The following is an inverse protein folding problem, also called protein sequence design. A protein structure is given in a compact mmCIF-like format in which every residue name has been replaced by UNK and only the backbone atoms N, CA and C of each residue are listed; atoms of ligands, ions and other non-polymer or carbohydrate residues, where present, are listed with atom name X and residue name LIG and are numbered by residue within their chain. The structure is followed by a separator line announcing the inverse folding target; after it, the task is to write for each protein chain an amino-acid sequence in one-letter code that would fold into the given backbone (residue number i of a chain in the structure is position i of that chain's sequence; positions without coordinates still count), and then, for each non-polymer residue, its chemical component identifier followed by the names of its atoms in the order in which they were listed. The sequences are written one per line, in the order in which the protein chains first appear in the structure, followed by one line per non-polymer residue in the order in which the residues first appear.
data_IF_089891646649
#
_entry.id   IF_089891646649
#
_cell.length_a   1.000
_cell.length_b   1.000
_cell.length_c   1.000
_cell.angle_alpha   90.00
_cell.angle_beta   90.00
_cell.angle_gamma   90.00
#
_symmetry.space_group_name_H-M   'P 1'
#
loop_
_entity.id
_entity.type
_entity.pdbx_description
1 polymer ?
#
# COMPACT_ATOMS: atom_id res chain seq x y z
N UNK A 1 -32.72 -15.78 -19.71
CA UNK A 1 -33.17 -15.85 -18.28
C UNK A 1 -31.99 -15.77 -17.96
N UNK A 2 -31.67 -14.81 -16.90
CA UNK A 2 -30.61 -14.74 -15.81
C UNK A 2 -30.58 -15.55 -14.59
N UNK A 3 -29.99 -16.95 -14.50
CA UNK A 3 -29.81 -18.05 -13.79
C UNK A 3 -30.32 -17.09 -11.89
N UNK A 4 -30.54 -17.97 -11.47
CA UNK A 4 -30.90 -17.48 -9.55
C UNK A 4 -29.51 -16.75 -9.18
N UNK A 5 -29.41 -15.46 -8.81
CA UNK A 5 -28.45 -14.90 -7.89
C UNK A 5 -27.95 -15.62 -7.17
N UNK A 6 -26.37 -16.24 -7.63
CA UNK A 6 -25.47 -17.11 -6.19
C UNK A 6 -24.94 -16.31 -5.31
N UNK A 7 -25.86 -16.25 -4.42
CA UNK A 7 -26.18 -15.81 -3.16
C UNK A 7 -24.10 -16.66 -2.06
N UNK A 8 -23.94 -15.60 -2.13
CA UNK A 8 -22.85 -15.73 -0.75
C UNK A 8 -23.41 -16.06 0.60
N UNK A 9 -22.90 -17.86 0.55
CA UNK A 9 -23.57 -18.30 1.69
C UNK A 9 -22.56 -18.87 2.56
N UNK A 10 -21.92 -18.38 3.36
CA UNK A 10 -20.52 -17.99 4.81
C UNK A 10 -20.55 -19.39 5.05
N UNK A 11 -21.48 -20.33 5.37
CA UNK A 11 -21.43 -21.56 6.47
C UNK A 11 -21.15 -23.10 4.87
N UNK A 12 -21.20 -22.46 3.92
CA UNK A 12 -20.68 -23.21 2.69
C UNK A 12 -19.11 -23.54 2.79
N UNK A 13 -18.32 -22.12 2.21
CA UNK A 13 -17.57 -21.99 2.39
C UNK A 13 -16.08 -21.69 3.32
N UNK A 14 -16.88 -20.93 4.40
CA UNK A 14 -15.95 -20.84 5.76
C UNK A 14 -15.22 -22.01 6.61
N UNK A 15 -14.76 -22.26 7.12
CA UNK A 15 -13.91 -23.28 8.58
C UNK A 15 -14.64 -24.75 7.62
N UNK A 16 -14.72 -24.88 6.59
CA UNK A 16 -15.05 -26.20 5.75
C UNK A 16 -13.79 -27.04 5.78
N UNK A 17 -12.66 -26.72 5.94
CA UNK A 17 -11.35 -27.01 4.93
C UNK A 17 -10.88 -27.38 3.67
N UNK A 18 -11.85 -26.19 3.10
CA UNK A 18 -11.46 -25.66 1.68
C UNK A 18 -9.81 -25.16 1.59
N UNK A 19 -9.38 -26.06 0.32
CA UNK A 19 -8.41 -25.39 -0.25
C UNK A 19 -8.85 -24.19 -1.26
N UNK A 20 -8.09 -22.89 -1.24
CA UNK A 20 -8.35 -21.85 -1.77
C UNK A 20 -7.86 -22.27 -3.19
N UNK A 21 -8.42 -21.97 -4.29
CA UNK A 21 -8.16 -22.44 -5.61
C UNK A 21 -9.01 -21.24 -6.59
N UNK A 22 -8.07 -20.14 -6.88
CA UNK A 22 -8.72 -18.90 -7.55
C UNK A 22 -9.65 -19.64 -8.47
N UNK A 23 -8.90 -20.22 -9.56
CA UNK A 23 -9.67 -20.64 -10.51
C UNK A 23 -10.81 -21.61 -10.23
N UNK A 24 -11.04 -22.29 -9.53
CA UNK A 24 -12.47 -22.93 -9.22
C UNK A 24 -13.17 -21.76 -8.23
N UNK A 25 -13.01 -20.30 -7.96
CA UNK A 25 -14.38 -19.98 -7.40
C UNK A 25 -15.76 -19.28 -7.82
N UNK A 26 -16.65 -19.91 -7.71
CA UNK A 26 -17.93 -19.14 -7.85
C UNK A 26 -17.84 -17.72 -7.99
N UNK A 27 -18.18 -16.97 -9.11
CA UNK A 27 -18.04 -15.27 -8.86
C UNK A 27 -18.83 -14.03 -7.53
N UNK A 28 -19.43 -14.80 -6.53
CA UNK A 28 -19.95 -15.01 -5.41
C UNK A 28 -19.09 -14.41 -4.51
N UNK A 29 -17.58 -15.96 -4.45
CA UNK A 29 -16.90 -15.61 -3.17
C UNK A 29 -16.16 -14.79 -4.10
N UNK A 30 -15.97 -14.48 -4.81
CA UNK A 30 -14.65 -13.62 -5.86
C UNK A 30 -15.40 -11.88 -5.46
N UNK A 31 -16.61 -12.13 -5.41
CA UNK A 31 -17.13 -10.63 -5.15
C UNK A 31 -16.85 -10.40 -3.62
N UNK A 32 -17.03 -11.65 -2.86
CA UNK A 32 -17.12 -11.28 -1.62
C UNK A 32 -15.44 -10.71 -1.02
N UNK A 33 -14.98 -11.66 -1.57
CA UNK A 33 -13.54 -11.23 -1.49
C UNK A 33 -12.97 -10.02 -1.60
N UNK A 34 -13.38 -9.46 -2.75
CA UNK A 34 -13.22 -8.15 -3.44
C UNK A 34 -13.56 -7.08 -2.98
N UNK A 35 -15.11 -7.74 -1.54
CA UNK A 35 -15.26 -6.14 -0.83
C UNK A 35 -15.01 -6.59 0.43
N UNK A 36 -13.85 -7.68 0.66
CA UNK A 36 -13.34 -7.73 2.30
C UNK A 36 -12.15 -6.61 2.25
N UNK A 37 -11.55 -7.02 0.91
CA UNK A 37 -10.39 -5.89 0.79
C UNK A 37 -10.43 -4.64 0.43
N UNK A 38 -12.12 -3.97 -0.25
CA UNK A 38 -12.06 -2.72 -0.64
C UNK A 38 -11.81 -2.06 0.77
N UNK A 39 -11.14 -1.13 0.50
CA UNK A 39 -10.81 0.14 1.09
C UNK A 39 -12.02 1.32 1.16
N UNK A 40 -12.73 1.86 1.72
CA UNK A 40 -13.69 2.28 2.79
C UNK A 40 -13.60 3.81 1.99
N UNK A 41 -14.75 4.90 1.62
CA UNK A 41 -13.96 5.77 0.89
C UNK A 41 -13.59 6.60 1.52
N UNK A 42 -14.35 6.76 2.98
CA UNK A 42 -13.80 7.65 3.94
C UNK A 42 -11.82 7.39 4.26
N UNK A 43 -11.88 6.54 3.97
CA UNK A 43 -10.22 6.49 4.01
C UNK A 43 -9.45 6.82 2.47
N UNK A 44 -9.88 6.70 1.52
CA UNK A 44 -9.36 7.01 0.06
C UNK A 44 -8.88 8.44 0.51
N UNK A 45 -8.86 9.13 0.51
CA UNK A 45 -8.49 10.57 0.99
C UNK A 45 -7.20 10.76 1.39
N UNK A 46 -7.15 9.78 2.48
CA UNK A 46 -5.75 9.87 3.25
C UNK A 46 -4.82 8.52 2.47
N UNK A 47 -4.39 8.38 1.15
CA UNK A 47 -3.93 7.60 -0.03
C UNK A 47 -3.58 8.79 -1.09
N UNK A 48 -2.25 9.17 -1.27
CA UNK A 48 -1.86 9.76 -1.99
C UNK A 48 -2.28 9.46 -3.44
N UNK A 49 -3.14 10.07 -4.50
CA UNK A 49 -3.67 9.56 -5.22
C UNK A 49 -2.13 9.41 -6.43
N UNK A 50 -1.94 8.44 -6.96
CA UNK A 50 -1.17 8.07 -8.21
C UNK A 50 -0.42 9.22 -8.87
N UNK A 51 -1.68 10.29 -9.50
CA UNK A 51 -1.58 11.45 -10.46
C UNK A 51 -1.15 12.35 -9.59
N UNK A 52 -0.62 12.19 -8.52
CA UNK A 52 -0.11 13.37 -7.37
C UNK A 52 0.83 13.92 -8.33
N UNK A 53 1.47 15.28 -8.51
CA UNK A 53 2.45 15.68 -8.63
C UNK A 53 4.16 15.45 -7.20
N UNK A 54 5.06 14.79 -8.07
CA UNK A 54 6.47 14.51 -6.61
C UNK A 54 6.35 15.45 -5.53
N UNK A 55 6.48 17.26 -6.15
CA UNK A 55 6.70 18.16 -5.41
C UNK A 55 5.43 18.14 -4.52
N UNK A 56 4.20 17.65 -4.63
CA UNK A 56 3.02 17.48 -3.95
C UNK A 56 3.10 16.16 -2.71
N UNK A 57 3.78 15.09 -3.33
CA UNK A 57 4.25 14.00 -2.58
C UNK A 57 5.00 14.34 -1.58
N UNK A 58 6.26 14.74 -1.82
CA UNK A 58 6.61 15.09 -0.55
C UNK A 58 6.75 16.21 0.31
N UNK A 59 5.90 17.05 0.14
CA UNK A 59 5.42 17.74 1.26
C UNK A 59 4.16 17.13 1.95
N UNK A 60 3.81 15.46 1.64
CA UNK A 60 3.18 15.15 2.41
C UNK A 60 3.92 14.70 3.44
N UNK A 61 3.27 14.50 4.98
CA UNK A 61 3.63 13.89 5.95
C UNK A 61 2.77 12.43 5.94
N UNK A 62 3.44 11.56 5.34
CA UNK A 62 3.53 9.95 5.20
C UNK A 62 3.43 9.32 6.84
N UNK A 63 3.05 8.38 7.25
CA UNK A 63 3.31 7.30 8.46
C UNK A 63 4.69 7.23 8.30
N UNK A 64 5.24 6.14 9.32
CA UNK A 64 6.20 5.46 9.22
C UNK A 64 6.15 4.10 8.55
N UNK A 65 7.37 3.34 7.86
CA UNK A 65 7.14 2.35 7.99
C UNK A 65 7.85 1.49 9.32
N UNK A 66 7.25 0.11 9.53
CA UNK A 66 8.20 -0.36 10.75
C UNK A 66 9.33 -0.79 10.31
N UNK A 67 10.36 -0.87 11.46
CA UNK A 67 12.01 -0.96 10.83
C UNK A 67 11.75 -2.20 12.22
N UNK A 68 11.53 -3.32 11.19
CA UNK A 68 11.42 -4.90 11.78
C UNK A 68 11.75 -5.96 10.12
N UNK A 69 12.96 -6.26 10.48
CA UNK A 69 12.27 -7.66 9.86
C UNK A 69 11.64 -8.59 10.91
N UNK A 70 10.09 -8.27 10.38
CA UNK A 70 9.41 -8.67 11.34
C UNK A 70 8.77 -10.20 10.52
N UNK A 71 8.89 -11.01 11.64
CA UNK A 71 8.86 -12.43 11.10
C UNK A 71 7.26 -12.43 10.64
N UNK A 72 6.70 -12.84 9.80
CA UNK A 72 5.52 -13.18 9.16
C UNK A 72 4.90 -13.47 10.12
N UNK A 73 4.91 -14.23 10.91
CA UNK A 73 4.44 -14.54 12.52
C UNK A 73 3.97 -13.19 13.31
N UNK A 74 4.09 -11.93 12.76
CA UNK A 74 4.17 -11.27 13.63
C UNK A 74 2.28 -10.69 13.27
N UNK A 75 2.04 -10.29 12.42
CA UNK A 75 0.81 -9.94 12.10
C UNK A 75 0.26 -11.23 11.95
N UNK A 76 -1.05 -11.36 12.66
CA UNK A 76 -1.87 -13.06 12.84
C UNK A 76 -2.83 -12.13 12.67
N UNK A 77 -3.45 -13.34 11.41
CA UNK A 77 -4.91 -13.41 11.19
C UNK A 77 -5.61 -13.75 12.44
N UNK A 78 -6.90 -13.21 12.96
CA UNK A 78 -7.91 -13.83 14.02
C UNK A 78 -9.33 -13.95 13.73
N UNK A 79 -9.86 -15.18 14.33
CA UNK A 79 -11.01 -15.37 14.18
C UNK A 79 -12.08 -14.48 14.87
N UNK A 80 -11.56 -13.39 15.29
CA UNK A 80 -12.47 -12.17 16.19
C UNK A 80 -12.51 -11.55 15.54
N UNK A 81 -13.69 -10.88 15.55
CA UNK A 81 -14.72 -9.90 14.94
C UNK A 81 -13.75 -8.27 14.81
N UNK A 82 -13.47 -7.81 13.54
CA UNK A 82 -12.80 -6.84 13.54
C UNK A 82 -13.79 -5.26 14.42
N UNK A 83 -13.03 -4.33 14.85
CA UNK A 83 -13.43 -3.34 15.19
C UNK A 83 -14.73 -2.74 14.71
N UNK A 84 -15.68 -2.18 15.42
CA UNK A 84 -16.56 -1.30 14.17
C UNK A 84 -15.67 0.36 14.07
N UNK A 85 -15.46 0.57 14.63
CA UNK A 85 -14.65 1.89 14.81
C UNK A 85 -13.01 2.13 14.62
N UNK A 86 -12.15 2.72 14.29
CA UNK A 86 -11.16 3.41 13.94
C UNK A 86 -10.92 4.37 15.27
N UNK A 87 -9.68 3.97 15.69
CA UNK A 87 -8.81 5.40 16.72
C UNK A 87 -8.39 6.34 15.33
N UNK A 88 -8.42 7.51 16.22
CA UNK A 88 -8.65 8.94 15.02
C UNK A 88 -7.05 9.04 14.57
N UNK A 89 -6.47 8.28 15.80
CA UNK A 89 -4.59 8.14 14.62
C UNK A 89 -4.25 6.98 14.04
N UNK A 90 -5.22 6.28 13.50
CA UNK A 90 -4.90 5.16 12.55
C UNK A 90 -4.37 5.51 11.48
N UNK A 91 -3.89 6.87 10.60
CA UNK A 91 -3.68 6.99 9.76
C UNK A 91 -2.20 7.73 10.20
N UNK A 92 -1.85 7.84 11.21
CA UNK A 92 -0.24 7.57 11.70
C UNK A 92 0.31 6.58 12.33
N UNK A 93 -0.26 5.82 12.46
CA UNK A 93 0.18 4.25 12.78
C UNK A 93 1.71 3.95 12.03
N UNK A 94 2.61 3.32 12.35
CA UNK A 94 3.42 2.53 11.69
C UNK A 94 3.07 1.67 10.74
N UNK A 95 3.21 1.81 9.20
CA UNK A 95 2.84 0.12 8.75
C UNK A 95 3.84 -0.82 8.31
N UNK A 96 3.44 -2.02 8.28
CA UNK A 96 4.23 -3.05 8.03
C UNK A 96 5.14 -2.96 6.68
N UNK A 97 6.00 -3.14 6.33
CA UNK A 97 6.84 -3.38 4.78
C UNK A 97 6.29 -3.91 4.01
N UNK A 98 6.13 -3.76 2.81
CA UNK A 98 5.52 -3.80 1.72
C UNK A 98 5.42 -5.60 1.39
N UNK A 99 6.65 -6.04 1.38
CA UNK A 99 6.72 -7.38 1.24
C UNK A 99 5.52 -8.05 2.29
N UNK A 100 6.19 -7.97 3.02
CA UNK A 100 5.17 -8.41 4.56
C UNK A 100 3.47 -8.08 4.23
N UNK A 101 3.28 -7.15 3.77
CA UNK A 101 1.74 -6.85 3.78
C UNK A 101 1.53 -7.67 2.39
N UNK A 102 2.19 -7.84 1.21
CA UNK A 102 2.50 -8.66 -0.14
C UNK A 102 2.10 -10.17 0.11
N UNK A 103 2.81 -10.65 1.39
CA UNK A 103 2.54 -12.05 1.85
C UNK A 103 1.86 -12.20 2.82
N UNK A 104 1.18 -11.20 2.93
CA UNK A 104 -0.68 -11.26 4.33
C UNK A 104 -1.49 -11.38 2.76
N UNK A 105 -1.46 -10.84 1.98
CA UNK A 105 -2.34 -10.91 1.25
C UNK A 105 -2.44 -12.01 0.06
N UNK A 106 -1.26 -12.75 -0.02
CA UNK A 106 -1.36 -14.23 -0.86
C UNK A 106 -1.74 -14.73 0.10
N UNK A 107 -1.69 -14.98 1.51
CA UNK A 107 -2.10 -15.75 2.61
C UNK A 107 -3.94 -15.70 2.70
N UNK A 108 -4.39 -14.23 2.76
CA UNK A 108 -5.67 -14.00 3.36
C UNK A 108 -6.36 -14.71 2.78
N UNK A 109 -6.86 -15.21 1.35
CA UNK A 109 -8.01 -15.82 0.66
C UNK A 109 -8.28 -17.16 1.79
N UNK A 110 -7.07 -17.75 1.93
CA UNK A 110 -7.08 -19.18 2.79
C UNK A 110 -7.16 -18.67 3.90
N UNK A 111 -6.97 -17.69 5.01
CA UNK A 111 -6.72 -17.22 6.13
C UNK A 111 -8.65 -16.87 6.21
N UNK A 112 -8.86 -16.58 5.43
CA UNK A 112 -10.24 -15.81 5.11
C UNK A 112 -11.28 -17.38 5.22
N UNK A 113 -11.14 -18.62 4.39
CA UNK A 113 -11.34 -19.53 4.43
C UNK A 113 -11.62 -20.43 5.41
N UNK A 114 -10.80 -19.87 6.15
CA UNK A 114 -9.93 -21.48 7.33
C UNK A 114 -10.94 -20.30 8.41
N UNK A 115 -12.07 -19.41 8.24
CA UNK A 115 -12.55 -18.97 9.37
C UNK A 115 -12.14 -17.86 10.26
N UNK A 116 -10.69 -17.14 9.49
CA UNK A 116 -10.52 -15.41 10.37
C UNK A 116 -11.79 -14.68 9.58
N UNK A 117 -11.71 -13.85 10.11
CA UNK A 117 -12.45 -12.37 10.26
C UNK A 117 -11.77 -10.85 10.06
N UNK A 118 -10.64 -11.09 10.91
CA UNK A 118 -9.74 -10.20 11.58
C UNK A 118 -8.19 -9.96 11.38
N UNK A 119 -7.34 -9.04 11.04
CA UNK A 119 -6.02 -9.35 11.30
C UNK A 119 -5.30 -8.18 12.73
N UNK A 120 -4.68 -8.63 12.87
CA UNK A 120 -3.87 -7.60 14.40
C UNK A 120 -2.39 -7.28 13.85
N UNK A 121 -2.99 -6.47 14.13
CA UNK A 121 -1.57 -4.97 13.97
C UNK A 121 -0.46 -5.82 15.40
N UNK A 122 0.88 -5.58 14.38
CA UNK A 122 1.88 -5.83 15.44
C UNK A 122 2.46 -5.18 17.03
N UNK A 123 2.37 -3.53 16.35
CA UNK A 123 2.34 -2.62 17.58
C UNK A 123 0.80 -2.69 18.29
N UNK A 124 -0.35 -3.02 18.61
CA UNK A 124 -1.75 -2.80 19.10
C UNK A 124 -2.58 -4.30 18.61
N UNK A 125 -1.40 -5.16 19.60
CA UNK A 125 -1.93 -6.84 19.76
C UNK A 125 -3.87 -6.44 20.17
N UNK A 126 -4.24 -5.74 20.47
CA UNK A 126 -5.88 -5.54 21.23
C UNK A 126 -6.56 -4.88 20.12
N UNK A 127 -5.52 -4.66 19.42
CA UNK A 127 -6.64 -4.29 17.96
C UNK A 127 -6.89 -5.26 16.67
N UNK A 128 -8.11 -5.57 16.33
CA UNK A 128 -8.98 -6.29 15.50
C UNK A 128 -8.88 -5.55 13.98
N UNK A 129 -8.16 -5.75 13.79
CA UNK A 129 -8.35 -4.71 11.91
C UNK A 129 -9.13 -5.62 10.89
N UNK A 130 -9.85 -5.14 10.35
CA UNK A 130 -10.80 -5.58 8.96
C UNK A 130 -9.89 -5.69 8.03
N UNK A 131 -9.72 -6.80 6.83
CA UNK A 131 -9.05 -7.50 5.57
C UNK A 131 -8.65 -6.12 4.79
N UNK A 132 -9.71 -5.12 4.77
CA UNK A 132 -9.31 -3.70 3.63
C UNK A 132 -7.96 -3.24 4.13
N UNK A 133 -7.81 -3.35 5.39
CA UNK A 133 -6.76 -2.87 5.92
C UNK A 133 -5.77 -3.18 5.38
N UNK A 134 -5.31 -4.61 4.55
CA UNK A 134 -3.93 -4.96 4.04
C UNK A 134 -3.82 -4.07 2.86
N UNK A 135 -5.13 -3.66 2.33
CA UNK A 135 -4.86 -3.42 0.65
C UNK A 135 -4.90 -1.89 0.97
N UNK A 136 -5.49 -0.84 2.32
CA UNK A 136 -5.13 0.20 2.33
C UNK A 136 -3.30 0.71 2.98
N UNK A 137 -2.97 -0.42 3.63
CA UNK A 137 -1.63 -0.37 3.79
C UNK A 137 -0.40 -0.69 2.61
N UNK A 138 -0.82 -1.70 1.51
CA UNK A 138 0.16 -2.22 0.54
C UNK A 138 0.29 -0.29 -0.30
N UNK A 139 -1.53 0.00 -0.49
CA UNK A 139 -1.31 1.40 -1.39
C UNK A 139 -0.78 2.65 -0.56
N UNK A 140 -0.46 2.75 0.94
CA UNK A 140 0.39 4.01 1.39
C UNK A 140 1.77 3.10 1.09
N UNK A 141 2.29 1.98 1.57
CA UNK A 141 3.27 1.35 1.27
C UNK A 141 4.25 1.95 0.22
N UNK A 142 3.39 1.15 -1.40
CA UNK A 142 4.10 1.84 -2.50
C UNK A 142 4.10 3.64 -2.13
N UNK A 143 3.36 4.44 -1.35
CA UNK A 143 3.56 5.64 -2.21
C UNK A 143 4.56 6.34 -0.94
N UNK A 144 4.77 5.26 0.07
CA UNK A 144 6.07 5.28 0.67
C UNK A 144 7.44 5.08 0.15
N UNK A 145 7.36 4.23 -0.75
CA UNK A 145 8.66 3.92 -0.98
C UNK A 145 8.75 4.61 -2.55
N UNK A 146 7.79 4.93 -2.97
CA UNK A 146 8.01 6.13 -3.85
C UNK A 146 8.26 7.29 -3.86
N UNK A 147 7.96 8.03 -2.41
CA UNK A 147 8.48 9.01 -1.72
C UNK A 147 10.02 9.23 -1.37
N UNK A 148 10.60 7.70 -1.06
CA UNK A 148 11.69 7.91 -0.24
C UNK A 148 12.75 7.86 -1.69
N UNK A 149 12.16 7.43 -2.41
CA UNK A 149 12.91 6.90 -3.98
C UNK A 149 13.39 8.74 -4.71
N UNK A 150 11.62 9.48 -4.32
CA UNK A 150 11.78 10.55 -5.19
C UNK A 150 12.72 11.80 -4.06
N UNK A 151 12.67 11.51 -2.95
CA UNK A 151 13.35 12.16 -2.19
C UNK A 151 14.99 12.20 -2.32
N UNK A 152 15.44 10.78 -2.69
CA UNK A 152 16.88 10.36 -2.57
C UNK A 152 17.13 11.40 -4.35
N UNK A 153 16.59 11.05 -5.34
CA UNK A 153 16.49 11.47 -6.58
C UNK A 153 16.34 13.44 -6.61
N UNK A 154 15.62 14.24 -5.86
CA UNK A 154 15.81 15.30 -5.32
C UNK A 154 16.96 15.57 -4.81
N UNK A 155 17.30 14.96 -3.80
CA UNK A 155 18.66 15.06 -2.82
C UNK A 155 19.63 15.08 -3.71
N UNK A 156 19.80 14.17 -5.19
CA UNK A 156 21.05 13.95 -6.02
C UNK A 156 21.08 14.87 -6.81
N UNK A 157 19.87 15.53 -7.57
CA UNK A 157 19.75 16.83 -7.98
C UNK A 157 19.88 18.09 -7.68
N UNK A 158 19.89 18.25 -6.33
CA UNK A 158 19.89 19.41 -5.64
C UNK A 158 21.45 19.21 -5.16
N UNK A 159 21.77 18.05 -4.93
CA UNK A 159 23.55 18.25 -4.61
C UNK A 159 24.51 18.57 -6.05
N UNK A 160 23.97 18.00 -6.89
CA UNK A 160 24.52 18.71 -8.28
C UNK A 160 24.65 20.35 -8.85
N UNK A 161 23.17 20.87 -8.62
CA UNK A 161 23.60 22.17 -8.49
C UNK A 161 24.27 22.59 -7.58
N UNK A 162 24.40 22.26 -6.53
CA UNK A 162 25.63 22.86 -5.29
C UNK A 162 27.22 22.79 -5.47
N UNK A 163 27.51 21.60 -6.00
CA UNK A 163 28.57 21.04 -6.86
C UNK A 163 29.37 22.10 -7.96
N UNK A 164 28.34 21.97 -9.00
CA UNK A 164 28.80 23.11 -10.25
C UNK A 164 28.77 24.95 -9.87
N UNK A 165 28.31 25.47 -8.52
CA UNK A 165 28.01 26.79 -8.69
C UNK A 165 29.51 26.57 -8.49
N UNK A 166 30.18 25.95 -7.51
CA UNK A 166 31.53 25.80 -6.24
C UNK A 166 33.25 25.93 -8.09
N UNK A 167 32.52 25.16 -8.76
CA UNK A 167 33.29 24.96 -9.60
C UNK A 167 33.40 25.62 -11.29
N UNK A 168 33.00 26.65 -11.40
CA UNK A 168 32.87 27.35 -12.60
C UNK A 168 32.93 27.06 -14.21
N UNK A 169 32.36 25.98 -14.13
CA UNK A 169 32.69 24.91 -15.24
C UNK A 169 31.48 24.75 -16.32
N UNK A 170 30.34 25.09 -15.90
CA UNK A 170 29.42 24.48 -16.03
C UNK A 170 27.58 25.11 -16.77
N UNK A 171 27.58 26.71 -17.39
CA UNK A 171 26.76 27.20 -17.65
C UNK A 171 25.61 26.31 -18.22
N UNK A 172 25.73 25.35 -19.26
CA UNK A 172 24.89 24.91 -19.91
C UNK A 172 24.60 23.58 -19.16
N UNK A 173 25.05 22.73 -18.22
CA UNK A 173 24.71 21.71 -17.09
C UNK A 173 23.88 22.30 -16.26
N UNK A 174 23.87 23.32 -16.00
CA UNK A 174 23.32 23.80 -14.82
C UNK A 174 21.84 24.05 -15.48
N UNK A 175 21.82 24.67 -17.10
CA UNK A 175 20.70 24.89 -17.63
C UNK A 175 19.43 23.05 -17.18
N UNK A 176 20.52 22.34 -17.84
CA UNK A 176 20.01 21.01 -17.69
C UNK A 176 19.52 20.88 -16.45
N UNK A 177 20.14 20.70 -15.74
CA UNK A 177 19.72 20.40 -14.38
C UNK A 177 18.85 21.03 -13.44
N UNK A 178 18.62 22.52 -14.10
CA UNK A 178 17.11 23.36 -13.72
C UNK A 178 16.00 22.85 -14.13
N UNK A 179 16.01 22.11 -15.80
CA UNK A 179 15.43 22.08 -16.33
C UNK A 179 14.37 20.56 -15.92
N UNK A 180 15.14 19.54 -15.69
CA UNK A 180 15.25 18.04 -15.22
C UNK A 180 14.45 18.75 -13.46
N UNK A 181 15.37 19.49 -13.10
CA UNK A 181 14.04 19.60 -11.57
C UNK A 181 12.83 20.22 -11.85
N UNK A 182 12.27 21.03 -12.48
CA UNK A 182 11.45 21.70 -12.55
C UNK A 182 10.23 20.23 -13.46
N UNK A 183 11.02 19.36 -14.78
CA UNK A 183 10.26 18.21 -14.65
C UNK A 183 10.16 17.40 -13.76
N UNK A 184 10.78 16.99 -13.08
CA UNK A 184 10.81 15.97 -12.29
C UNK A 184 9.71 16.68 -11.07
N UNK A 185 9.47 17.72 -10.85
CA UNK A 185 8.16 18.30 -9.97
C UNK A 185 6.71 17.95 -9.45
N UNK A 186 6.75 18.14 -11.28
CA UNK A 186 5.21 18.05 -12.34
C UNK A 186 5.19 16.82 -12.69
N UNK A 187 5.86 15.91 -12.79
CA UNK A 187 5.58 14.56 -12.84
C UNK A 187 4.83 13.41 -11.65
N UNK A 188 3.42 12.98 -12.46
CA UNK A 188 2.78 11.76 -11.56
C UNK A 188 3.78 11.04 -10.73
N UNK A 189 3.82 10.95 -8.93
CA UNK A 189 4.59 10.23 -8.54
C UNK A 189 4.55 8.80 -9.07
N UNK A 190 3.93 8.07 -9.35
CA UNK A 190 3.68 6.89 -10.09
C UNK A 190 3.40 6.56 -11.85
N UNK A 191 4.24 7.04 -12.12
CA UNK A 191 4.72 7.16 -13.68
C UNK A 191 5.48 6.28 -13.86
N UNK A 192 5.63 5.09 -14.72
CA UNK A 192 6.64 4.47 -15.44
C UNK A 192 8.07 5.57 -16.59
N UNK A 193 8.49 5.81 -15.37
CA UNK A 193 9.84 5.69 -16.41
C UNK A 193 10.99 5.31 -16.98
N UNK A 194 10.51 5.04 -18.53
CA UNK A 194 11.37 4.33 -19.53
C UNK A 194 12.76 5.04 -19.27
N UNK A 195 13.65 3.42 -19.36
CA UNK A 195 14.80 3.93 -19.22
C UNK A 195 15.36 3.72 -17.84
N UNK A 196 15.34 3.96 -16.70
CA UNK A 196 15.72 3.92 -15.13
C UNK A 196 15.00 2.23 -14.66
N UNK A 197 14.67 1.40 -15.34
CA UNK A 197 14.51 0.01 -15.47
C UNK A 197 15.99 -0.59 -14.91
N UNK A 198 16.46 -0.98 -14.07
CA UNK A 198 17.28 -1.23 -12.80
C UNK A 198 17.16 -3.14 -13.67
#
# INVERSE_FOLDING_TARGET
MPSQTDMFVASEWLSCGHVFDQSKLPPSVQCEITQLLRIPTSMQPTIPSQTLPVAQLLDINLCTSLDCDLSPDTIIFSTNPPLLSFPNDFTAWSIPPLHCITQLLDQFSQAWFNGHTSVIHPLSPMFHLPFWVLSYWRDISCALEAHLTWISAHDWVLQRLEDEEDTGHGASELVVVDEVLDSLEHLPWDVDLKGFDA
#
